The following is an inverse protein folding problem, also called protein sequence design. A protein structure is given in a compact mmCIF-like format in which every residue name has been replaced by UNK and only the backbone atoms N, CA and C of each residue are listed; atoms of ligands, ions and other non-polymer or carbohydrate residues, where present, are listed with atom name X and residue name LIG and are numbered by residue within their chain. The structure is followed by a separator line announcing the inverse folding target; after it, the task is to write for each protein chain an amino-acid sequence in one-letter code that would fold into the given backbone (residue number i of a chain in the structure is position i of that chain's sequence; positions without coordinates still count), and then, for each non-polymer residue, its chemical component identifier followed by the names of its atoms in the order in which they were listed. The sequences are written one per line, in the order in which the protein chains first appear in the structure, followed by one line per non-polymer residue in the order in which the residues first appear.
data_IF_771018673408
#
_entry.id   IF_771018673408
#
_cell.length_a   1.000
_cell.length_b   1.000
_cell.length_c   1.000
_cell.angle_alpha   90.00
_cell.angle_beta   90.00
_cell.angle_gamma   90.00
#
_symmetry.space_group_name_H-M   'P 1'
#
loop_
_entity.id
_entity.type
_entity.pdbx_description
1 polymer ?
#
# COMPACT_ATOMS: atom_id res chain seq x y z
N UNK A 1 28.02 -25.15 -4.01
CA UNK A 1 27.44 -23.49 -3.56
C UNK A 1 27.22 -22.61 -4.82
N UNK A 2 27.56 -22.51 -5.67
CA UNK A 2 27.44 -21.85 -6.99
C UNK A 2 26.43 -21.86 -7.51
N UNK A 3 25.55 -22.96 -8.10
CA UNK A 3 24.14 -23.70 -8.93
C UNK A 3 23.20 -22.53 -8.32
N UNK A 4 23.16 -22.28 -7.15
CA UNK A 4 21.91 -21.87 -6.71
C UNK A 4 21.90 -19.81 -6.84
N UNK A 5 23.17 -19.62 -6.28
CA UNK A 5 22.86 -17.56 -6.56
C UNK A 5 22.33 -17.05 -7.58
N UNK A 6 22.07 -18.03 -8.57
CA UNK A 6 21.78 -16.93 -10.12
C UNK A 6 20.15 -17.32 -9.59
N UNK A 7 19.15 -18.16 -9.05
CA UNK A 7 17.79 -18.56 -8.44
C UNK A 7 17.67 -17.74 -7.41
N UNK A 8 18.38 -17.64 -6.69
CA UNK A 8 18.68 -16.70 -5.20
C UNK A 8 18.30 -15.26 -6.01
N UNK A 9 19.25 -14.75 -6.54
CA UNK A 9 19.11 -12.89 -7.33
C UNK A 9 18.01 -13.07 -8.04
N UNK A 10 17.72 -13.81 -8.96
CA UNK A 10 16.45 -13.88 -9.40
C UNK A 10 15.24 -13.91 -8.64
N UNK A 11 15.01 -14.46 -7.60
CA UNK A 11 13.88 -14.62 -7.07
C UNK A 11 13.80 -13.84 -5.69
N UNK A 12 14.82 -13.32 -5.51
CA UNK A 12 14.96 -12.01 -4.02
C UNK A 12 14.88 -10.97 -4.90
N UNK A 13 15.45 -10.47 -6.02
CA UNK A 13 15.22 -9.56 -7.07
C UNK A 13 13.55 -9.34 -7.44
N UNK A 14 13.06 -10.29 -7.50
CA UNK A 14 11.49 -10.69 -7.85
C UNK A 14 10.45 -9.96 -6.90
N UNK A 15 11.20 -10.73 -5.70
CA UNK A 15 10.22 -10.20 -3.99
C UNK A 15 10.28 -9.04 -4.14
N UNK A 16 11.56 -8.08 -4.08
CA UNK A 16 12.10 -7.14 -3.74
C UNK A 16 10.99 -5.97 -4.96
N UNK A 17 10.82 -6.20 -6.27
CA UNK A 17 10.32 -5.91 -7.10
C UNK A 17 8.78 -5.60 -6.90
N UNK A 18 8.11 -6.70 -6.06
CA UNK A 18 7.08 -6.59 -6.02
C UNK A 18 6.55 -5.96 -4.68
N UNK A 19 7.37 -5.92 -3.84
CA UNK A 19 7.24 -5.24 -2.11
C UNK A 19 7.48 -3.71 -2.40
N UNK A 20 8.54 -3.40 -3.90
CA UNK A 20 8.31 -1.87 -3.94
C UNK A 20 7.33 -1.43 -4.52
N UNK A 21 7.15 -2.18 -5.18
CA UNK A 21 5.20 -1.98 -5.83
C UNK A 21 4.12 -2.00 -5.43
N UNK A 22 4.03 -2.30 -4.19
CA UNK A 22 2.99 -2.84 -3.29
C UNK A 22 3.18 -2.00 -2.46
N UNK A 23 3.97 -1.23 -1.89
CA UNK A 23 4.58 -0.61 -0.63
C UNK A 23 3.65 0.91 -0.81
N UNK A 24 4.01 1.47 -1.60
CA UNK A 24 2.91 2.87 -1.78
C UNK A 24 1.79 2.74 -1.75
N UNK A 25 0.74 1.35 -1.87
CA UNK A 25 -0.52 0.95 -2.69
C UNK A 25 -1.14 0.33 -1.46
N UNK A 26 -0.09 -0.42 -0.77
CA UNK A 26 -0.93 -0.81 0.51
C UNK A 26 -0.60 -0.97 1.39
N UNK A 27 0.92 -0.78 2.19
CA UNK A 27 1.93 -0.51 3.48
C UNK A 27 1.67 0.45 3.61
N UNK A 28 2.18 1.99 3.08
CA UNK A 28 2.25 3.15 2.97
C UNK A 28 0.74 4.01 3.84
N UNK A 29 -0.54 3.67 2.80
CA UNK A 29 -1.78 4.10 3.56
C UNK A 29 -2.23 3.26 5.05
N UNK A 30 -1.56 2.62 5.03
CA UNK A 30 -2.10 1.64 6.54
C UNK A 30 -1.32 2.25 7.53
N UNK A 31 0.32 2.35 6.99
CA UNK A 31 1.23 2.50 8.19
C UNK A 31 1.13 4.57 8.73
N UNK A 32 0.31 5.41 7.47
CA UNK A 32 0.23 6.51 7.34
C UNK A 32 -0.89 6.88 7.32
N UNK A 33 -2.02 6.56 8.51
CA UNK A 33 -3.15 6.37 8.54
C UNK A 33 -3.60 8.43 8.40
N UNK A 34 -3.25 9.05 9.05
CA UNK A 34 -2.90 11.02 9.22
C UNK A 34 -2.94 11.13 7.89
N UNK A 35 -1.74 10.84 7.19
CA UNK A 35 -1.31 11.44 6.20
C UNK A 35 -2.81 10.70 4.70
N UNK A 36 -2.70 10.08 5.00
CA UNK A 36 -3.38 8.89 3.92
C UNK A 36 -5.29 9.76 3.80
N UNK A 37 -5.61 9.89 5.24
CA UNK A 37 -6.93 10.22 5.58
C UNK A 37 -6.79 11.51 4.86
N UNK A 38 -5.99 12.47 5.30
CA UNK A 38 -5.86 14.07 5.26
C UNK A 38 -5.60 14.35 3.93
N UNK A 39 -5.16 13.87 2.74
CA UNK A 39 -4.88 14.16 1.50
C UNK A 39 -5.13 13.15 0.87
N UNK A 40 -5.44 11.97 0.50
CA UNK A 40 -5.31 11.18 -0.19
C UNK A 40 -6.85 10.85 -0.34
N UNK A 41 -7.40 10.47 0.99
CA UNK A 41 -8.73 10.21 0.63
C UNK A 41 -9.70 11.38 0.60
N UNK A 42 -8.96 12.45 1.33
CA UNK A 42 -10.05 13.75 0.50
C UNK A 42 -10.22 14.00 -1.09
N UNK A 43 -9.17 13.65 -1.46
CA UNK A 43 -8.80 13.85 -3.13
C UNK A 43 -9.69 13.24 -3.46
N UNK A 44 -9.76 12.01 -3.18
CA UNK A 44 -10.18 11.04 -3.94
C UNK A 44 -11.71 10.70 -3.58
N UNK A 45 -12.32 11.52 -2.38
CA UNK A 45 -13.69 11.57 -1.81
C UNK A 45 -14.31 12.81 -2.02
N UNK A 46 -13.81 14.16 -2.80
CA UNK A 46 -14.08 15.33 -2.72
C UNK A 46 -15.88 15.10 -3.32
N UNK A 47 -16.69 15.69 -2.51
CA UNK A 47 -17.90 15.54 -3.10
C UNK A 47 -18.97 14.56 -2.23
N UNK A 48 -18.28 13.69 -1.37
CA UNK A 48 -18.78 12.70 -0.86
C UNK A 48 -18.84 12.97 0.73
N UNK A 49 -19.94 13.16 1.39
CA UNK A 49 -19.82 13.12 2.85
C UNK A 49 -19.61 12.36 3.84
N UNK A 50 -18.70 11.57 4.28
CA UNK A 50 -18.49 10.34 4.63
C UNK A 50 -19.86 9.76 5.91
N UNK A 51 -20.02 10.67 6.64
CA UNK A 51 -21.11 10.06 7.47
C UNK A 51 -22.12 9.86 7.15
N UNK A 52 -22.46 10.22 5.80
CA UNK A 52 -23.81 9.37 5.01
C UNK A 52 -23.54 8.13 4.05
N UNK A 53 -22.55 7.84 4.62
CA UNK A 53 -21.76 6.29 3.35
C UNK A 53 -21.45 5.69 4.38
N UNK A 54 -20.37 5.71 5.54
CA UNK A 54 -20.08 4.81 6.71
C UNK A 54 -20.64 4.56 7.71
N UNK A 55 -20.91 3.18 7.24
CA UNK A 55 -21.57 2.99 8.50
C UNK A 55 -20.80 3.50 9.88
N UNK A 56 -21.80 3.93 10.90
CA UNK A 56 -21.09 4.10 12.44
C UNK A 56 -20.68 2.86 12.95
N UNK A 57 -19.50 2.99 13.31
CA UNK A 57 -18.77 1.65 13.91
C UNK A 57 -19.86 1.67 15.36
N UNK A 58 -19.79 0.75 15.74
CA UNK A 58 -20.43 0.34 17.16
C UNK A 58 -19.49 1.03 18.35
#
# INVERSE_FOLDING_TARGET
MARNRRITFIFGGFITAVAAAFYPIFFHPLTHTADYSKYLQRANRAGINQADVQPVGK
#
